data_IF_372084268125
#
_entry.id   IF_372084268125
#
_cell.length_a   1.000
_cell.length_b   1.000
_cell.length_c   1.000
_cell.angle_alpha   90.00
_cell.angle_beta   90.00
_cell.angle_gamma   90.00
#
_symmetry.space_group_name_H-M   'P 1'
#
loop_
_entity.id
_entity.type
_entity.pdbx_description
1 polymer ?
#
# COMPACT_ATOMS: atom_id res chain seq x y z
N UNK A 1 -4.04 -11.12 13.53
CA UNK A 1 -4.83 -12.01 12.72
C UNK A 1 -6.12 -11.48 12.93
N UNK A 2 -6.24 -11.16 11.60
CA UNK A 2 -8.02 -10.95 11.64
C UNK A 2 -8.61 -11.83 11.36
N UNK A 3 -9.47 -11.87 11.92
CA UNK A 3 -10.84 -13.10 11.79
C UNK A 3 -11.61 -12.35 10.72
N UNK A 4 -12.25 -13.30 9.50
CA UNK A 4 -12.93 -12.88 8.39
C UNK A 4 -14.27 -13.76 8.81
N UNK A 5 -14.19 -14.47 10.04
CA UNK A 5 -15.40 -15.46 9.66
C UNK A 5 -16.70 -14.68 9.48
N UNK A 6 -17.31 -13.55 9.79
CA UNK A 6 -18.01 -12.39 9.78
C UNK A 6 -17.62 -11.78 8.32
N UNK A 7 -17.49 -12.19 7.29
CA UNK A 7 -16.78 -11.25 6.24
C UNK A 7 -15.40 -10.21 6.67
N UNK A 8 -14.68 -9.66 5.74
CA UNK A 8 -13.93 -8.76 5.51
C UNK A 8 -13.87 -7.52 4.77
N UNK A 9 -13.33 -6.32 5.10
CA UNK A 9 -13.34 -4.98 4.81
C UNK A 9 -12.39 -4.82 3.40
N UNK A 10 -12.69 -4.08 2.60
CA UNK A 10 -11.78 -4.55 1.00
C UNK A 10 -11.58 -2.65 0.84
N UNK A 11 -10.23 -2.62 0.62
CA UNK A 11 -10.16 -1.13 0.04
C UNK A 11 -10.30 -1.11 -1.76
N UNK A 12 -11.07 0.08 -2.29
CA UNK A 12 -11.62 -0.18 -3.41
C UNK A 12 -10.36 0.61 -3.89
N UNK A 13 -9.35 0.62 -5.21
CA UNK A 13 -8.81 1.29 -5.95
C UNK A 13 -9.46 2.22 -6.40
N UNK A 14 -8.95 3.10 -6.39
CA UNK A 14 -9.39 4.98 -7.02
C UNK A 14 -9.73 4.52 -8.84
N UNK A 15 -9.09 3.91 -9.33
CA UNK A 15 -9.25 3.99 -10.42
C UNK A 15 -10.99 2.70 -10.98
N UNK A 16 -10.78 1.97 -10.28
CA UNK A 16 -12.04 1.59 -9.81
C UNK A 16 -13.37 2.32 -9.25
N UNK A 17 -12.78 2.76 -8.35
CA UNK A 17 -14.19 3.89 -7.55
C UNK A 17 -14.88 4.67 -8.20
N UNK A 18 -13.65 5.42 -9.51
CA UNK A 18 -14.41 6.67 -10.02
C UNK A 18 -15.56 6.07 -11.55
N UNK A 19 -15.17 4.62 -11.87
CA UNK A 19 -16.09 4.05 -12.28
C UNK A 19 -17.46 3.26 -11.96
N UNK A 20 -18.50 3.78 -11.89
CA UNK A 20 -19.35 3.08 -11.11
C UNK A 20 -19.75 1.96 -11.85
N UNK A 21 -19.56 1.26 -12.91
CA UNK A 21 -19.85 -0.20 -13.87
C UNK A 21 -18.74 -1.25 -13.06
N UNK A 22 -17.51 -0.41 -13.14
CA UNK A 22 -16.17 -1.35 -12.64
C UNK A 22 -16.55 -1.42 -11.48
N UNK A 23 -16.71 -0.05 -10.39
CA UNK A 23 -17.25 -1.07 -8.76
C UNK A 23 -18.34 -1.95 -8.73
N UNK A 24 -19.37 -1.78 -9.12
CA UNK A 24 -20.19 -2.84 -9.31
C UNK A 24 -19.42 -4.17 -9.34
N UNK A 25 -19.50 -4.43 -10.41
CA UNK A 25 -18.01 -5.80 -10.92
C UNK A 25 -17.35 -6.04 -9.47
N UNK A 26 -16.40 -4.74 -9.09
CA UNK A 26 -15.59 -5.36 -8.28
C UNK A 26 -15.89 -5.91 -6.92
N UNK A 27 -17.28 -5.02 -6.54
CA UNK A 27 -18.20 -5.19 -5.40
C UNK A 27 -18.58 -6.54 -5.67
N UNK A 28 -19.38 -7.18 -6.30
CA UNK A 28 -19.88 -8.69 -6.76
C UNK A 28 -18.46 -9.25 -6.78
N UNK A 29 -17.56 -8.91 -6.82
CA UNK A 29 -16.35 -10.17 -6.60
C UNK A 29 -16.22 -10.40 -5.55
N UNK A 30 -16.37 -9.20 -4.11
CA UNK A 30 -15.50 -9.19 -3.41
C UNK A 30 -16.80 -9.82 -2.09
N UNK A 31 -18.09 -9.58 -2.98
CA UNK A 31 -19.05 -10.39 -2.25
C UNK A 31 -19.29 -12.03 -2.30
N UNK A 32 -18.74 -12.53 -4.03
CA UNK A 32 -18.76 -13.41 -4.29
C UNK A 32 -17.38 -14.87 -3.62
N UNK A 33 -16.53 -13.77 -3.05
CA UNK A 33 -15.56 -14.51 -2.53
C UNK A 33 -15.68 -14.78 -0.88
N UNK A 34 -16.41 -13.59 -0.11
CA UNK A 34 -16.92 -13.90 1.36
C UNK A 34 -17.74 -15.17 1.43
N UNK A 35 -18.95 -15.36 0.70
CA UNK A 35 -19.48 -16.59 0.67
C UNK A 35 -18.81 -17.75 0.20
N UNK A 36 -18.13 -17.83 -0.98
CA UNK A 36 -16.96 -19.06 -0.67
C UNK A 36 -16.06 -19.26 0.13
N UNK A 37 -15.27 -18.63 0.99
CA UNK A 37 -15.12 -18.48 2.20
C UNK A 37 -15.57 -19.13 3.34
N UNK A 38 -16.88 -18.63 3.69
CA UNK A 38 -18.15 -19.11 4.46
C UNK A 38 -18.15 -20.79 3.73
N UNK A 39 -18.80 -20.86 3.06
CA UNK A 39 -18.81 -22.22 2.42
C UNK A 39 -17.66 -23.17 2.57
N UNK A 40 -16.26 -22.63 2.46
CA UNK A 40 -15.54 -23.27 2.79
C UNK A 40 -15.21 -24.13 4.28
N UNK A 41 -15.56 -22.78 4.90
CA UNK A 41 -15.64 -22.57 7.12
C UNK A 41 -16.53 -23.98 7.17
N UNK A 42 -17.72 -24.18 6.82
CA UNK A 42 -18.68 -24.93 6.93
C UNK A 42 -18.88 -26.08 6.35
N UNK A 43 -17.62 -26.64 5.69
CA UNK A 43 -17.17 -27.67 5.22
C UNK A 43 -16.19 -28.38 6.13
N UNK A 44 -15.57 -27.00 6.73
CA UNK A 44 -14.27 -28.19 7.86
C UNK A 44 -13.10 -27.63 7.53
N UNK A 45 -12.83 -26.95 6.25
CA UNK A 45 -11.33 -26.53 5.81
C UNK A 45 -10.60 -25.58 6.61
N UNK A 46 -9.62 -26.18 6.95
CA UNK A 46 -8.81 -24.93 8.19
C UNK A 46 -8.71 -23.74 7.88
N UNK A 47 -8.86 -23.12 8.85
CA UNK A 47 -8.74 -21.40 8.08
C UNK A 47 -7.63 -21.12 7.78
N UNK A 48 -6.84 -21.40 7.96
CA UNK A 48 -5.39 -21.36 6.97
C UNK A 48 -4.97 -21.49 5.76
N UNK A 49 -5.64 -22.31 5.51
CA UNK A 49 -5.86 -22.83 3.46
C UNK A 49 -7.13 -22.02 3.10
N UNK A 50 -7.97 -21.85 3.56
CA UNK A 50 -9.03 -21.20 3.54
C UNK A 50 -8.60 -19.39 3.17
N UNK A 51 -7.90 -19.32 3.74
CA UNK A 51 -7.50 -17.96 3.89
C UNK A 51 -6.40 -17.66 2.64
N UNK A 52 -6.31 -18.55 2.15
CA UNK A 52 -5.41 -18.45 0.54
C UNK A 52 -6.22 -18.17 -0.46
N UNK A 53 -7.34 -18.07 -0.20
CA UNK A 53 -8.67 -17.19 -1.06
C UNK A 53 -9.08 -15.95 -0.72
N UNK A 54 -8.20 -15.36 -0.15
CA UNK A 54 -8.20 -13.59 0.50
C UNK A 54 -8.18 -13.13 -0.89
N UNK A 55 -8.63 -12.04 -1.01
CA UNK A 55 -8.39 -10.86 -1.85
C UNK A 55 -7.18 -10.59 -1.00
N UNK A 56 -6.23 -9.73 -2.00
CA UNK A 56 -5.32 -8.92 -2.32
C UNK A 56 -5.87 -7.31 -1.61
N UNK A 57 -7.05 -7.24 -1.94
CA UNK A 57 -7.70 -5.74 -1.43
C UNK A 57 -7.96 -6.11 -0.09
N UNK A 58 -7.91 -6.93 0.88
CA UNK A 58 -8.25 -7.10 2.41
C UNK A 58 -7.93 -5.92 3.03
N UNK A 59 -8.92 -5.31 3.50
CA UNK A 59 -8.32 -4.36 4.37
C UNK A 59 -7.72 -4.77 5.60
N UNK A 60 -6.40 -4.27 6.24
CA UNK A 60 -6.14 -5.02 7.49
C UNK A 60 -5.46 -3.54 8.56
N UNK A 61 -5.12 -3.81 9.66
CA UNK A 61 -4.34 -3.03 10.19
C UNK A 61 -3.10 -3.78 11.02
N UNK A 62 -2.06 -2.58 10.80
CA UNK A 62 -0.84 -2.95 11.34
C UNK A 62 -0.23 -1.93 12.31
N UNK A 63 0.56 -2.74 12.83
CA UNK A 63 1.38 -1.41 14.09
C UNK A 63 2.59 -1.81 13.99
N UNK A 64 3.92 -0.91 13.35
CA UNK A 64 4.39 -1.17 12.92
C UNK A 64 6.12 -0.05 13.53
N UNK A 65 6.51 -0.96 14.09
CA UNK A 65 8.24 0.16 14.46
C UNK A 65 9.25 0.27 13.27
N UNK A 66 9.27 1.83 13.07
CA UNK A 66 10.83 1.41 12.86
C UNK A 66 11.82 2.44 13.28
N UNK A 67 13.40 2.67 12.90
CA UNK A 67 14.10 3.21 13.19
C UNK A 67 14.14 4.15 12.43
N UNK A 68 14.78 5.31 12.18
CA UNK A 68 15.17 7.00 11.67
C UNK A 68 15.95 5.60 10.03
N UNK A 69 16.60 5.21 10.42
CA UNK A 69 17.17 4.49 9.38
C UNK A 69 16.55 3.55 8.35
N UNK A 70 15.33 2.72 8.85
CA UNK A 70 14.85 2.32 8.27
C UNK A 70 13.57 3.32 7.23
N UNK A 71 12.71 3.94 8.13
CA UNK A 71 12.30 5.31 7.21
C UNK A 71 13.11 5.59 6.14
N UNK A 72 14.14 6.42 5.88
CA UNK A 72 15.27 6.73 4.66
C UNK A 72 15.03 5.83 3.41
N UNK A 73 15.56 4.58 3.98
CA UNK A 73 15.36 3.66 3.43
C UNK A 73 14.03 2.90 2.47
N UNK A 74 13.22 3.18 3.37
CA UNK A 74 11.44 2.67 2.82
C UNK A 74 11.26 4.26 1.53
N UNK A 75 11.64 5.45 2.16
CA UNK A 75 11.27 6.47 1.63
C UNK A 75 11.99 6.50 0.09
N UNK A 76 13.16 6.35 -0.04
CA UNK A 76 13.50 6.03 -1.44
C UNK A 76 13.46 5.30 -2.42
N UNK A 77 12.29 4.16 -2.15
CA UNK A 77 11.98 2.82 -2.69
C UNK A 77 9.92 3.20 -2.84
N UNK A 78 9.38 4.14 -1.69
CA UNK A 78 7.63 4.25 -1.60
C UNK A 78 7.50 5.56 -2.19
N UNK A 79 8.43 6.51 -2.06
CA UNK A 79 8.27 7.69 -2.89
C UNK A 79 8.60 8.01 -4.37
N UNK A 80 8.96 6.74 -4.73
CA UNK A 80 9.00 6.50 -6.44
C UNK A 80 7.41 6.09 -6.81
N UNK A 81 7.47 7.43 -7.89
CA UNK A 81 5.82 6.75 -8.98
C UNK A 81 5.52 5.71 -9.57
N UNK A 82 6.50 4.47 -9.22
CA UNK A 82 6.26 3.46 -9.56
C UNK A 82 5.71 2.44 -8.47
N UNK A 83 5.95 3.29 -7.62
CA UNK A 83 5.71 2.31 -6.26
C UNK A 83 3.52 1.89 -5.59
N UNK A 84 3.27 1.49 -5.14
CA UNK A 84 2.06 1.00 -5.13
C UNK A 84 1.59 2.41 -4.91
N UNK A 85 0.11 2.61 -5.24
CA UNK A 85 -0.46 3.87 -4.94
C UNK A 85 -1.15 4.07 -3.79
N UNK A 86 -1.42 3.12 -2.89
CA UNK A 86 -1.65 2.93 -1.15
C UNK A 86 -0.37 3.34 -0.64
N UNK A 87 0.55 2.81 -0.61
CA UNK A 87 1.65 2.82 -0.02
C UNK A 87 2.35 4.39 -0.50
N UNK A 88 2.18 4.81 -1.37
CA UNK A 88 2.50 6.54 -1.77
C UNK A 88 1.71 7.10 -0.87
N UNK A 89 0.70 7.00 -1.17
CA UNK A 89 0.02 7.99 0.05
C UNK A 89 -0.17 7.92 0.91
N UNK A 90 -0.12 6.50 1.94
CA UNK A 90 0.41 6.22 3.35
C UNK A 90 2.04 7.20 3.41
N UNK A 91 2.80 6.65 2.84
CA UNK A 91 4.10 7.13 2.94
C UNK A 91 4.11 9.45 2.85
N UNK A 92 3.13 9.13 2.12
CA UNK A 92 2.70 11.27 1.98
C UNK A 92 2.12 11.59 3.60
N UNK A 93 1.55 10.93 3.77
CA UNK A 93 0.95 11.20 5.42
C UNK A 93 1.62 11.07 6.50
N UNK A 94 2.26 9.83 6.01
CA UNK A 94 3.84 9.73 6.94
C UNK A 94 4.72 11.02 7.40
N UNK A 95 5.51 11.27 6.24
CA UNK A 95 5.97 12.86 6.15
C UNK A 95 5.22 13.91 6.73
N UNK A 96 3.74 14.20 6.03
CA UNK A 96 3.51 15.37 6.83
C UNK A 96 3.13 14.99 8.42
N UNK A 97 2.84 14.20 8.54
CA UNK A 97 2.60 14.38 10.22
C UNK A 97 4.03 14.10 11.13
N UNK A 98 5.26 13.68 10.31
CA UNK A 98 6.43 14.06 10.91
C UNK A 98 6.63 15.65 10.59
N UNK A 99 6.70 15.95 9.96
CA UNK A 99 6.81 17.25 9.64
C UNK A 99 6.72 18.62 10.67
N UNK A 100 5.03 17.53 11.14
CA UNK A 100 4.11 18.40 11.82
C UNK A 100 4.62 18.31 13.21
N UNK A 101 5.36 17.02 13.61
CA UNK A 101 5.36 16.91 15.06
C UNK A 101 6.79 17.99 15.76
N UNK A 102 8.70 18.04 15.16
CA UNK A 102 8.88 19.32 15.01
C UNK A 102 9.53 19.87 14.23
N UNK A 103 10.42 21.01 14.76
CA UNK A 103 11.08 21.16 13.53
C UNK A 103 12.46 20.30 13.10
N UNK A 104 12.95 19.51 13.87
CA UNK A 104 13.72 18.42 13.53
C UNK A 104 13.42 17.39 12.65
N UNK A 105 11.96 16.73 12.86
CA UNK A 105 11.89 16.28 12.00
C UNK A 105 11.31 16.55 10.71
N UNK A 106 10.47 18.16 10.47
CA UNK A 106 10.55 18.77 9.03
C UNK A 106 12.04 19.13 8.42
N UNK A 107 13.04 19.28 9.27
CA UNK A 107 14.50 19.24 8.50
C UNK A 107 15.08 17.55 7.93
N UNK A 108 14.47 16.74 9.22
CA UNK A 108 14.72 14.96 8.52
C UNK A 108 14.29 14.85 7.15
N UNK A 109 12.76 15.17 7.32
CA UNK A 109 11.87 14.76 6.13
C UNK A 109 12.24 15.47 4.92
N UNK A 110 12.66 16.87 4.85
CA UNK A 110 12.67 17.60 3.94
C UNK A 110 14.10 17.06 3.24
N UNK A 111 14.83 16.71 4.16
CA UNK A 111 16.13 16.91 3.62
C UNK A 111 16.56 14.98 3.34
N UNK A 112 16.19 14.08 3.88
CA UNK A 112 16.44 12.63 3.60
C UNK A 112 15.71 11.78 3.19
N UNK A 113 14.45 12.34 3.05
CA UNK A 113 13.25 11.37 2.78
C UNK A 113 13.21 11.94 1.18
N UNK A 114 13.47 11.05 0.41
CA UNK A 114 13.33 11.10 -1.11
C UNK A 114 13.06 9.61 -1.92
N UNK A 115 12.80 10.17 -2.89
CA UNK A 115 12.95 8.71 -4.33
C UNK A 115 14.36 8.68 -4.81
N UNK A 116 14.73 7.09 -4.45
CA UNK A 116 16.23 6.80 -5.11
C UNK A 116 16.61 7.91 -5.90
N UNK A 117 15.99 7.97 -7.56
CA UNK A 117 16.45 8.88 -8.12
C UNK A 117 16.86 10.17 -7.39
N UNK A 118 16.20 11.27 -6.65
CA UNK A 118 16.99 11.94 -6.32
C UNK A 118 18.53 11.81 -5.43
N UNK A 119 18.10 10.99 -5.04
CA UNK A 119 18.98 10.22 -4.04
C UNK A 119 20.66 10.16 -4.57
N UNK A 120 20.41 9.47 -5.70
CA UNK A 120 21.68 9.48 -6.81
C UNK A 120 21.77 10.11 -8.11
N UNK A 121 20.23 11.18 -8.31
CA UNK A 121 20.64 12.08 -9.61
C UNK A 121 20.51 11.81 -10.60
N UNK A 122 20.28 10.31 -10.78
CA UNK A 122 19.68 9.81 -11.60
C UNK A 122 18.05 9.04 -11.66
N UNK A 123 17.74 8.78 -12.39
CA UNK A 123 16.48 7.51 -12.71
C UNK A 123 17.18 5.67 -13.36
N UNK A 124 17.10 5.10 -12.22
CA UNK A 124 18.01 3.68 -12.13
C UNK A 124 16.68 2.81 -13.17
N UNK A 125 15.38 3.20 -13.19
CA UNK A 125 14.80 2.31 -13.84
C UNK A 125 14.60 2.54 -15.39
N UNK A 126 14.02 1.60 -16.00
CA UNK A 126 13.98 0.92 -17.08
C UNK A 126 13.28 2.29 -18.07
N UNK A 127 11.85 2.47 -17.31
CA UNK A 127 11.05 2.91 -17.94
C UNK A 127 11.11 4.83 -16.87
N UNK A 128 11.55 5.87 -16.66
CA UNK A 128 11.45 7.11 -15.96
C UNK A 128 10.63 7.61 -16.09
N UNK A 129 9.70 7.93 -14.84
CA UNK A 129 8.58 8.98 -14.60
C UNK A 129 8.94 10.65 -15.09
N UNK A 130 10.01 10.89 -15.86
CA UNK A 130 10.80 12.18 -16.26
C UNK A 130 10.88 13.05 -15.10
N UNK A 131 10.91 12.29 -13.36
CA UNK A 131 11.63 13.35 -12.47
C UNK A 131 13.12 13.46 -12.30
N UNK A 132 13.75 12.30 -12.99
CA UNK A 132 15.13 12.55 -13.15
C UNK A 132 15.57 12.25 -14.46
N UNK A 133 16.73 12.42 -14.73
CA UNK A 133 16.87 12.35 -16.04
C UNK A 133 17.30 10.35 -16.04
N UNK A 134 17.52 9.73 -17.13
CA UNK A 134 17.90 8.20 -17.20
C UNK A 134 19.05 7.99 -16.70
N UNK A 135 19.61 6.93 -16.55
CA UNK A 135 21.17 6.45 -16.31
C UNK A 135 21.77 6.93 -18.15
N UNK A 136 22.88 7.41 -17.99
CA UNK A 136 24.10 7.56 -19.08
C UNK A 136 24.63 6.22 -19.20
#
# INVERSE_FOLDING_TARGET
>A
YINYEHGFDYVTPASIAERSAAKAVYDELMAEIQKHLARLDELGVPREDSAMGLPLGMETRIVCKHNLRNLMDMSRQRMCSRAYHEYRALFSDLCRELSGYSEEWDYTVSHYFMPKCRAIGFCPEKHSCGRMPPRE
#
